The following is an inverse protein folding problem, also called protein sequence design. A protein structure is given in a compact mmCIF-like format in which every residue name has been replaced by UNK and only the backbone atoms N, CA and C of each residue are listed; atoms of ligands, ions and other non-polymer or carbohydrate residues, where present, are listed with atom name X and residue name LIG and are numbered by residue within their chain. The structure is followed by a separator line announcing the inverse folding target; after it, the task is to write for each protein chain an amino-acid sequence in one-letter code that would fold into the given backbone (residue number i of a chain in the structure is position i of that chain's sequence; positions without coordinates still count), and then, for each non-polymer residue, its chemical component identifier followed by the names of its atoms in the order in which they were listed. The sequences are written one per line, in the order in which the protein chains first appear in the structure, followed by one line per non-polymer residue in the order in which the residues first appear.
data_IF_890610424692
#
_entry.id   IF_890610424692
#
_cell.length_a   1.000
_cell.length_b   1.000
_cell.length_c   1.000
_cell.angle_alpha   90.00
_cell.angle_beta   90.00
_cell.angle_gamma   90.00
#
_symmetry.space_group_name_H-M   'P 1'
#
loop_
_entity.id
_entity.type
_entity.pdbx_description
1 polymer ?
#
# COMPACT_ATOMS: atom_id res chain seq x y z
N UNK A 1 15.36 6.05 18.82
CA UNK A 1 14.05 6.81 18.77
C UNK A 1 12.97 6.33 18.29
N UNK A 2 11.46 5.96 18.63
CA UNK A 2 10.77 5.72 18.22
C UNK A 2 10.06 5.80 17.15
N UNK A 3 9.29 4.53 15.81
CA UNK A 3 9.50 4.90 14.87
C UNK A 3 8.06 4.43 14.77
N UNK A 4 6.87 5.05 14.04
CA UNK A 4 5.64 4.50 13.58
C UNK A 4 5.83 4.01 12.23
N UNK A 5 5.15 3.14 11.76
CA UNK A 5 5.12 3.02 10.17
C UNK A 5 3.59 2.75 9.89
N UNK A 6 3.44 2.71 9.10
CA UNK A 6 2.14 2.21 8.18
C UNK A 6 1.98 0.57 7.74
N UNK A 7 0.92 -0.34 8.06
CA UNK A 7 1.07 -1.94 7.56
C UNK A 7 -0.23 -2.12 7.50
N UNK A 8 -0.31 -2.74 5.83
CA UNK A 8 -1.56 -2.83 5.43
C UNK A 8 -1.66 -4.54 5.41
N UNK A 9 -3.25 -4.80 5.32
CA UNK A 9 -3.54 -6.55 4.85
C UNK A 9 -3.90 -6.24 3.24
N UNK A 10 -3.81 -7.22 2.40
CA UNK A 10 -4.32 -6.91 1.13
C UNK A 10 -4.93 -8.48 1.30
N UNK A 11 -5.77 -9.08 0.10
CA UNK A 11 -6.93 -10.01 -0.17
C UNK A 11 -5.89 -10.53 -1.77
N UNK A 12 -4.75 -10.62 -1.15
CA UNK A 12 -3.71 -11.64 -2.58
C UNK A 12 -3.37 -10.45 -3.42
N UNK A 13 -4.05 -9.35 -3.92
CA UNK A 13 -3.30 -8.65 -4.41
C UNK A 13 -2.32 -7.43 -4.42
N UNK A 14 -1.70 -8.04 -3.16
CA UNK A 14 -0.63 -6.72 -2.74
C UNK A 14 0.75 -6.16 -3.85
N UNK A 15 1.24 -7.39 -4.57
CA UNK A 15 2.45 -7.04 -5.36
C UNK A 15 1.75 -6.41 -6.24
N UNK A 16 0.49 -6.47 -6.92
CA UNK A 16 0.30 -5.38 -8.15
C UNK A 16 0.22 -4.20 -7.33
N UNK A 17 -0.60 -3.69 -5.91
CA UNK A 17 -0.92 -2.20 -5.57
C UNK A 17 0.56 -1.79 -4.88
N UNK A 18 1.48 -2.96 -4.18
CA UNK A 18 2.83 -2.31 -4.08
C UNK A 18 3.79 -1.48 -5.04
N UNK A 19 3.83 -2.33 -7.13
CA UNK A 19 4.38 -1.96 -8.24
C UNK A 19 3.78 -0.51 -8.02
N UNK A 20 2.46 -0.86 -7.98
CA UNK A 20 1.93 0.32 -8.50
C UNK A 20 2.09 1.98 -7.41
N UNK A 21 1.94 1.03 -6.05
CA UNK A 21 2.67 2.54 -4.93
C UNK A 21 4.23 2.77 -5.11
N UNK A 22 4.46 1.83 -5.51
CA UNK A 22 6.54 2.34 -5.97
C UNK A 22 6.50 3.51 -7.22
N UNK A 23 5.49 3.25 -8.37
CA UNK A 23 5.79 4.03 -9.48
C UNK A 23 4.76 5.53 -9.23
N UNK A 24 4.33 5.67 -7.91
CA UNK A 24 3.22 6.67 -7.34
C UNK A 24 4.44 7.77 -6.97
N UNK A 25 4.88 6.52 -5.69
CA UNK A 25 6.13 6.89 -4.81
C UNK A 25 7.36 7.23 -5.25
N UNK A 26 7.92 6.43 -6.00
CA UNK A 26 9.21 6.04 -6.97
C UNK A 26 9.73 4.91 -5.25
N UNK A 27 11.43 4.99 -5.25
CA UNK A 27 12.03 4.23 -4.69
C UNK A 27 12.48 2.76 -4.95
N UNK A 28 12.63 2.05 -4.20
CA UNK A 28 12.98 0.80 -4.34
C UNK A 28 12.10 0.05 -3.24
N UNK A 29 11.76 -1.13 -3.49
CA UNK A 29 11.41 -2.39 -2.34
C UNK A 29 12.34 -2.26 -1.74
N UNK A 30 12.55 -2.42 -0.05
CA UNK A 30 13.76 -2.83 0.22
C UNK A 30 13.71 -4.31 1.34
N UNK A 31 12.52 -5.06 0.80
CA UNK A 31 11.86 -5.95 1.43
C UNK A 31 10.66 -6.84 0.77
N UNK A 32 11.16 -7.73 0.50
CA UNK A 32 10.09 -8.60 -0.33
C UNK A 32 10.16 -10.14 -0.10
N UNK A 33 9.31 -10.37 0.83
CA UNK A 33 9.50 -12.17 1.18
C UNK A 33 7.72 -12.73 0.87
N UNK A 34 8.09 -14.10 0.26
CA UNK A 34 6.95 -14.57 -0.39
C UNK A 34 7.03 -15.86 1.11
N UNK A 35 5.07 -15.96 0.96
CA UNK A 35 5.11 -17.24 2.01
C UNK A 35 5.93 -18.62 1.58
N UNK A 36 6.27 -18.77 0.31
CA UNK A 36 7.02 -20.36 0.20
C UNK A 36 9.05 -19.75 0.50
N UNK A 37 8.77 -18.74 0.65
CA UNK A 37 10.44 -18.35 1.15
C UNK A 37 10.93 -18.31 2.79
N UNK A 38 9.59 -18.31 3.57
CA UNK A 38 9.84 -18.30 4.42
C UNK A 38 9.09 -19.50 5.51
N UNK A 39 9.60 -20.73 5.02
CA UNK A 39 8.52 -22.09 5.78
C UNK A 39 8.55 -21.79 7.94
N UNK A 40 7.01 -21.94 7.93
CA UNK A 40 6.65 -21.84 9.41
C UNK A 40 6.32 -22.69 10.11
N UNK A 41 7.01 -22.96 10.87
CA UNK A 41 7.09 -24.53 11.63
C UNK A 41 5.63 -24.74 12.09
N UNK A 42 5.52 -25.83 11.36
CA UNK A 42 4.26 -26.46 12.19
C UNK A 42 2.86 -25.87 11.18
N UNK A 43 2.74 -25.26 10.19
CA UNK A 43 2.23 -24.39 9.22
C UNK A 43 2.34 -25.10 7.99
N UNK A 44 1.14 -25.50 7.00
CA UNK A 44 1.31 -26.33 6.06
C UNK A 44 0.84 -25.16 4.69
N UNK A 45 1.55 -24.56 3.81
CA UNK A 45 0.78 -23.19 3.42
C UNK A 45 0.26 -23.59 1.58
N UNK A 46 -0.75 -23.24 1.35
CA UNK A 46 -1.38 -24.27 0.11
C UNK A 46 -0.77 -24.02 -1.00
N UNK A 47 -0.36 -24.43 -1.95
CA UNK A 47 0.29 -23.92 -3.19
C UNK A 47 -0.13 -22.72 -3.78
N UNK A 48 -1.80 -22.59 -3.82
CA UNK A 48 -2.19 -21.42 -4.17
C UNK A 48 -1.78 -20.07 -3.36
N UNK A 49 -1.51 -20.23 -2.30
CA UNK A 49 -0.81 -19.07 -1.36
C UNK A 49 0.40 -18.73 -1.43
N UNK A 50 1.37 -19.86 -1.90
CA UNK A 50 2.93 -20.21 -1.65
C UNK A 50 3.40 -18.54 -2.47
N UNK A 51 3.59 -18.18 -3.41
CA UNK A 51 3.60 -17.09 -3.91
C UNK A 51 2.96 -15.60 -3.59
N UNK A 52 2.15 -15.84 -2.45
CA UNK A 52 1.67 -14.26 -1.80
C UNK A 52 2.69 -14.15 -1.27
N UNK A 53 2.70 -12.56 -0.66
CA UNK A 53 3.42 -11.75 -0.45
C UNK A 53 3.29 -11.90 1.15
N UNK A 54 4.20 -12.67 2.14
CA UNK A 54 4.23 -12.44 3.42
C UNK A 54 4.60 -11.04 4.08
N UNK A 55 5.39 -10.39 3.06
CA UNK A 55 5.91 -8.76 3.57
C UNK A 55 6.50 -8.30 2.74
N UNK A 56 6.24 -7.29 2.69
CA UNK A 56 6.80 -6.19 2.43
C UNK A 56 7.26 -4.89 2.48
N UNK A 57 7.78 -4.16 2.13
CA UNK A 57 8.63 -2.92 2.34
C UNK A 57 8.86 -2.18 1.42
N UNK A 58 8.33 -1.06 1.51
CA UNK A 58 8.35 0.10 0.52
C UNK A 58 8.74 1.41 1.17
N UNK A 59 9.69 1.90 1.57
CA UNK A 59 10.40 3.71 1.94
C UNK A 59 9.51 4.58 1.33
N UNK A 60 9.17 5.37 2.19
CA UNK A 60 8.50 6.87 1.29
C UNK A 60 8.44 8.11 1.54
N UNK A 61 9.69 8.99 0.99
CA UNK A 61 10.14 9.85 1.44
C UNK A 61 11.29 9.55 2.42
N UNK A 62 11.47 10.45 3.10
CA UNK A 62 12.77 10.19 4.49
C UNK A 62 12.53 9.58 5.67
N UNK A 63 11.38 9.65 6.38
CA UNK A 63 11.41 8.58 7.51
C UNK A 63 10.02 7.83 7.56
N UNK A 64 9.52 7.42 6.35
CA UNK A 64 8.47 6.46 5.93
C UNK A 64 8.74 5.43 5.84
N UNK A 65 7.72 4.21 6.04
CA UNK A 65 7.84 2.94 5.33
C UNK A 65 6.56 2.89 5.34
N UNK A 66 5.85 2.17 4.09
CA UNK A 66 4.65 1.17 3.94
C UNK A 66 4.97 0.08 3.95
N UNK A 67 4.74 -0.93 4.43
CA UNK A 67 4.43 -2.04 5.03
C UNK A 67 3.20 -2.71 4.56
N UNK A 68 3.15 -3.82 3.69
CA UNK A 68 1.79 -5.16 3.80
C UNK A 68 2.27 -6.51 3.50
N UNK A 69 1.41 -7.10 3.73
CA UNK A 69 0.88 -8.76 3.77
C UNK A 69 -0.41 -8.75 3.26
N UNK A 70 -0.09 -9.96 2.69
CA UNK A 70 -1.61 -10.34 1.67
C UNK A 70 -2.12 -11.54 2.74
N UNK A 71 -3.23 -11.71 2.95
CA UNK A 71 -4.19 -12.30 4.04
C UNK A 71 -4.24 -13.73 3.50
N UNK A 72 -3.92 -14.34 4.31
CA UNK A 72 -4.19 -15.80 3.76
C UNK A 72 -5.42 -16.48 4.89
N UNK A 73 -6.47 -16.47 3.75
CA UNK A 73 -8.03 -17.20 4.06
C UNK A 73 -7.97 -18.42 4.30
N UNK A 74 -7.03 -19.55 3.32
CA UNK A 74 -6.70 -20.87 3.68
C UNK A 74 -6.63 -21.04 5.25
N UNK A 75 -5.79 -20.16 5.54
CA UNK A 75 -4.97 -19.81 6.86
C UNK A 75 -5.82 -19.39 7.99
N UNK A 76 -7.26 -18.90 7.70
CA UNK A 76 -8.18 -18.77 8.41
C UNK A 76 -8.32 -16.88 8.68
N UNK A 77 -7.43 -16.38 8.26
CA UNK A 77 -7.19 -14.83 8.34
C UNK A 77 -8.47 -14.25 7.65
N UNK A 78 -9.30 -13.57 8.32
CA UNK A 78 -10.22 -12.69 7.58
C UNK A 78 -9.84 -11.16 7.44
N UNK A 79 -9.93 -10.73 6.10
CA UNK A 79 -9.66 -9.50 6.03
C UNK A 79 -10.91 -8.99 6.40
N UNK A 80 -11.19 -7.61 7.14
CA UNK A 80 -12.43 -6.86 6.78
C UNK A 80 -12.29 -5.29 6.40
N UNK A 81 -12.50 -5.42 5.19
CA UNK A 81 -12.08 -3.52 4.22
C UNK A 81 -13.03 -3.22 4.78
N UNK A 82 -12.71 -2.19 5.16
CA UNK A 82 -13.46 -0.75 5.86
C UNK A 82 -12.79 0.45 5.11
N UNK A 83 -13.41 1.59 6.24
CA UNK A 83 -12.84 3.03 5.84
C UNK A 83 -12.23 3.89 7.32
N UNK A 84 -12.35 2.73 7.82
CA UNK A 84 -11.32 3.20 9.56
C UNK A 84 -9.94 3.51 9.66
N UNK A 85 -9.12 3.50 8.51
CA UNK A 85 -8.05 3.79 8.31
C UNK A 85 -7.61 4.20 6.69
N UNK A 86 -6.93 5.59 6.91
CA UNK A 86 -6.97 6.82 5.65
C UNK A 86 -4.74 6.88 5.81
N UNK A 87 -4.56 6.92 4.66
CA UNK A 87 -3.03 6.96 4.76
C UNK A 87 -3.35 8.55 3.80
N UNK A 88 -2.69 9.80 4.55
CA UNK A 88 -2.51 11.27 4.06
C UNK A 88 -1.01 11.46 3.72
N UNK A 89 -0.77 11.79 2.54
CA UNK A 89 0.15 12.19 2.06
C UNK A 89 0.04 13.79 2.19
N UNK A 90 1.73 14.17 2.26
CA UNK A 90 1.72 15.90 2.46
C UNK A 90 3.16 16.10 1.72
N UNK A 91 2.57 16.13 0.61
CA UNK A 91 3.99 16.85 -0.41
C UNK A 91 4.58 18.37 0.02
N UNK A 92 5.87 18.29 -0.21
CA UNK A 92 6.65 19.54 0.11
C UNK A 92 6.63 20.71 -0.91
N UNK A 93 5.79 20.24 -2.12
CA UNK A 93 5.58 21.34 -3.27
C UNK A 93 4.39 20.92 -4.23
N UNK A 94 3.96 22.31 -4.55
CA UNK A 94 2.31 21.71 -5.44
C UNK A 94 2.92 21.19 -6.57
N UNK A 95 4.09 20.86 -7.36
CA UNK A 95 4.68 20.14 -8.30
C UNK A 95 4.74 18.65 -7.92
N UNK A 96 4.87 18.63 -6.56
CA UNK A 96 5.06 16.91 -6.45
C UNK A 96 4.09 16.49 -5.92
N UNK A 97 2.93 17.53 -5.67
CA UNK A 97 1.32 17.31 -5.22
C UNK A 97 0.56 16.65 -6.81
N UNK A 98 0.99 17.75 -7.81
CA UNK A 98 0.52 17.39 -8.82
C UNK A 98 1.11 15.94 -9.44
N UNK A 99 2.51 15.85 -9.60
CA UNK A 99 2.89 13.99 -9.62
C UNK A 99 2.32 12.99 -8.92
N UNK A 100 1.80 13.04 -8.06
CA UNK A 100 1.89 12.34 -7.05
C UNK A 100 0.00 11.90 -7.18
N UNK A 101 -1.10 13.23 -7.19
CA UNK A 101 -2.07 12.98 -7.62
C UNK A 101 -2.29 12.49 -9.20
N UNK A 102 -1.37 12.74 -10.32
CA UNK A 102 -1.49 12.39 -11.51
C UNK A 102 -1.64 10.81 -11.92
N UNK A 103 -0.21 10.63 -10.77
CA UNK A 103 0.18 9.16 -11.11
C UNK A 103 -1.15 8.09 -10.23
N UNK A 104 -1.14 8.74 -9.01
CA UNK A 104 -1.97 8.40 -7.70
C UNK A 104 -3.26 7.96 -7.35
N UNK A 105 -4.17 8.58 -8.27
CA UNK A 105 -5.87 8.28 -8.37
C UNK A 105 -6.37 7.11 -8.43
N UNK A 106 -5.75 6.22 -7.62
CA UNK A 106 -6.96 5.25 -6.58
C UNK A 106 -7.54 5.47 -5.66
N UNK A 107 -8.51 4.68 -5.21
CA UNK A 107 -9.41 5.43 -4.18
C UNK A 107 -8.57 4.78 -2.23
N UNK A 108 -7.53 4.43 -2.35
CA UNK A 108 -7.03 3.60 -1.38
C UNK A 108 -5.96 5.41 -0.86
N UNK A 109 -5.65 6.16 -1.49
CA UNK A 109 -4.95 7.31 -1.14
C UNK A 109 -5.96 8.64 -0.84
N UNK A 110 -5.47 9.42 0.48
CA UNK A 110 -6.24 10.58 0.12
C UNK A 110 -5.46 11.63 0.04
N UNK A 111 -4.84 12.28 -0.93
CA UNK A 111 -3.88 13.93 -0.79
C UNK A 111 -4.64 14.60 -0.53
N UNK A 112 -4.13 15.74 0.54
CA UNK A 112 -4.60 16.43 1.48
C UNK A 112 -3.43 17.82 0.36
N UNK A 113 -3.77 18.39 -0.56
CA UNK A 113 -3.75 19.39 -0.82
C UNK A 113 -4.62 20.69 -0.80
N UNK A 114 -4.19 21.80 -0.31
CA UNK A 114 -4.86 23.40 -0.19
C UNK A 114 -5.78 23.44 -1.40
N UNK A 115 -6.12 22.98 -2.39
CA UNK A 115 -6.46 23.42 -3.91
C UNK A 115 -7.58 21.93 -4.03
N UNK A 116 -7.96 21.54 -2.66
CA UNK A 116 -9.35 20.61 -2.95
C UNK A 116 -10.33 21.12 -4.14
N UNK A 117 -10.66 22.69 -4.41
CA UNK A 117 -11.76 23.53 -4.41
C UNK A 117 -12.26 22.61 -6.01
N UNK A 118 -10.84 22.29 -6.82
CA UNK A 118 -11.20 22.06 -8.41
C UNK A 118 -11.72 20.98 -8.74
N UNK A 119 -11.16 19.32 -8.19
CA UNK A 119 -11.08 18.29 -8.44
C UNK A 119 -12.06 17.73 -8.17
N UNK A 120 -13.07 17.77 -7.24
CA UNK A 120 -14.38 17.52 -7.04
C UNK A 120 -15.39 18.20 -8.65
N UNK A 121 -15.31 18.79 -8.93
CA UNK A 121 -16.14 19.53 -10.42
C UNK A 121 -15.74 18.38 -10.87
N UNK A 122 -14.41 17.74 -11.50
CA UNK A 122 -14.17 16.66 -12.76
C UNK A 122 -15.04 15.87 -12.35
N UNK A 123 -14.75 15.19 -11.40
CA UNK A 123 -15.29 13.63 -11.15
C UNK A 123 -17.12 13.48 -11.14
N UNK A 124 -17.44 15.25 -11.59
CA UNK A 124 -19.64 15.25 -11.45
C UNK A 124 -19.94 15.36 -12.81
N UNK A 125 -18.66 15.26 -14.07
CA UNK A 125 -18.93 15.67 -15.51
C UNK A 125 -18.54 14.62 -16.55
N UNK A 126 -18.46 13.36 -15.56
CA UNK A 126 -18.10 11.98 -16.41
C UNK A 126 -18.85 10.87 -15.97
#
# INVERSE_FOLDING_TARGET
MTKLNIYLNFAGNMEEAFNFYKSVFGGEFTSVFRFKDMPMEGVNIPKEDENKIMHISLPVGKDNVLMATDSLESLGMKLTQGNNVYVSVHPESKEEADRLLLNGCREDFFFNSAERSNLWALKSRA
#
